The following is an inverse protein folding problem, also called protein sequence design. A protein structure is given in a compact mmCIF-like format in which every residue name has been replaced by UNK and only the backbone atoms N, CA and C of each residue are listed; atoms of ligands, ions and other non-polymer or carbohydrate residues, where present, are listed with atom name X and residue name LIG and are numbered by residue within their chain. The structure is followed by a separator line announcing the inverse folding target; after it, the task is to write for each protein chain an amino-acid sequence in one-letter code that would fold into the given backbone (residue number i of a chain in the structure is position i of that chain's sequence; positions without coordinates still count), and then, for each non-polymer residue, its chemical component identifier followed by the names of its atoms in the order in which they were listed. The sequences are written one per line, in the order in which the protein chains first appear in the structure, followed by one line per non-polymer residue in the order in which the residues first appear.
data_IF_149641414066
#
_entry.id   IF_149641414066
#
_cell.length_a   1.000
_cell.length_b   1.000
_cell.length_c   1.000
_cell.angle_alpha   90.00
_cell.angle_beta   90.00
_cell.angle_gamma   90.00
#
_symmetry.space_group_name_H-M   'P 1'
#
loop_
_entity.id
_entity.type
_entity.pdbx_description
1 polymer ?
#
# COMPACT_ATOMS: atom_id res chain seq x y z
N UNK A 1 7.77 25.42 2.62
CA UNK A 1 8.05 23.94 2.48
C UNK A 1 6.95 23.36 2.25
N UNK A 2 6.62 23.24 1.00
CA UNK A 2 5.15 22.37 0.41
C UNK A 2 5.24 20.62 1.07
N UNK A 3 4.30 20.94 2.07
CA UNK A 3 4.01 19.58 2.65
C UNK A 3 3.25 18.44 1.38
N UNK A 4 4.80 17.61 0.80
CA UNK A 4 4.09 16.44 -0.26
C UNK A 4 3.17 15.39 1.01
N UNK A 5 1.76 15.14 0.67
CA UNK A 5 1.47 14.58 1.38
C UNK A 5 1.75 13.20 1.28
N UNK A 6 3.04 12.61 1.85
CA UNK A 6 3.07 11.09 1.73
C UNK A 6 2.34 10.21 2.23
N UNK A 7 0.63 9.51 1.44
CA UNK A 7 0.03 9.28 2.12
C UNK A 7 0.35 7.90 1.59
N UNK A 8 0.69 7.56 0.40
CA UNK A 8 0.93 6.40 -0.09
C UNK A 8 2.17 6.31 -0.93
N UNK A 9 2.99 5.92 -0.57
CA UNK A 9 4.70 5.59 -1.11
C UNK A 9 5.09 5.61 -2.40
N UNK A 10 5.65 7.27 -2.31
CA UNK A 10 6.13 8.01 -4.04
C UNK A 10 7.25 6.86 -4.16
N UNK A 11 7.82 5.85 -3.46
CA UNK A 11 8.88 4.91 -3.71
C UNK A 11 8.88 4.07 -4.45
N UNK A 12 7.77 4.15 -5.79
CA UNK A 12 7.97 3.11 -6.98
C UNK A 12 9.56 3.68 -7.79
N UNK A 13 10.16 2.44 -7.91
CA UNK A 13 10.92 2.55 -8.94
C UNK A 13 9.89 2.57 -10.05
N UNK A 14 10.16 3.46 -11.03
CA UNK A 14 9.58 3.46 -12.47
C UNK A 14 9.58 1.80 -12.94
N UNK A 15 8.45 1.41 -13.07
CA UNK A 15 8.51 -0.08 -13.39
C UNK A 15 8.75 0.37 -14.84
N UNK A 16 9.68 -0.16 -15.02
CA UNK A 16 10.31 -0.18 -16.76
C UNK A 16 9.30 -1.06 -17.54
N UNK A 17 8.73 -0.75 -18.45
CA UNK A 17 7.70 -1.72 -18.68
C UNK A 17 8.31 -2.65 -19.66
N UNK A 18 8.26 -4.02 -18.81
CA UNK A 18 9.08 -5.60 -19.04
C UNK A 18 7.46 -6.07 -19.91
N UNK A 19 8.08 -5.89 -21.46
CA UNK A 19 6.96 -6.65 -22.14
C UNK A 19 6.51 -7.99 -21.93
N UNK A 20 5.42 -7.91 -21.62
CA UNK A 20 3.84 -8.87 -21.60
C UNK A 20 4.76 -10.00 -21.84
N UNK A 21 5.29 -10.51 -20.86
CA UNK A 21 5.29 -12.55 -21.28
C UNK A 21 3.86 -12.78 -20.56
N UNK A 22 3.35 -13.52 -21.11
CA UNK A 22 2.33 -14.05 -20.70
C UNK A 22 2.24 -14.83 -19.15
N UNK A 23 1.64 -14.46 -18.02
CA UNK A 23 1.79 -14.87 -16.51
C UNK A 23 1.24 -16.37 -17.35
N UNK A 24 2.03 -17.44 -16.88
CA UNK A 24 1.80 -18.89 -16.44
C UNK A 24 0.65 -18.98 -15.54
N UNK A 25 -0.55 -19.64 -15.52
CA UNK A 25 -1.56 -19.28 -14.62
C UNK A 25 -1.10 -20.33 -13.28
N UNK A 26 -0.69 -19.84 -12.13
CA UNK A 26 -0.65 -20.22 -11.17
C UNK A 26 -2.02 -21.27 -10.30
N UNK A 27 -2.03 -22.46 -10.24
CA UNK A 27 -3.61 -22.88 -9.88
C UNK A 27 -3.52 -22.27 -8.35
N UNK A 28 -5.45 -21.80 -8.71
CA UNK A 28 -5.93 -20.95 -7.49
C UNK A 28 -5.98 -21.67 -7.18
N UNK A 29 -5.26 -21.62 -5.45
CA UNK A 29 -5.69 -22.62 -4.16
C UNK A 29 -7.20 -22.32 -3.70
N UNK A 30 -7.76 -22.76 -3.83
CA UNK A 30 -9.47 -22.74 -3.35
C UNK A 30 -9.37 -21.89 -1.88
N UNK A 31 -10.23 -20.82 -1.97
CA UNK A 31 -9.78 -19.96 -0.62
C UNK A 31 -10.53 -20.69 0.57
N UNK A 32 -9.47 -20.38 1.34
CA UNK A 32 -9.77 -21.36 2.89
C UNK A 32 -10.86 -20.34 3.63
N UNK A 33 -11.89 -20.82 4.26
CA UNK A 33 -13.00 -19.98 4.53
C UNK A 33 -12.18 -19.61 6.20
N UNK A 34 -11.68 -18.21 5.80
CA UNK A 34 -11.92 -17.83 7.39
C UNK A 34 -12.84 -17.35 8.29
N UNK A 35 -12.39 -17.74 9.37
CA UNK A 35 -13.98 -17.46 10.30
C UNK A 35 -13.68 -15.69 10.27
N UNK A 36 -15.16 -15.03 10.30
CA UNK A 36 -15.05 -13.37 10.57
C UNK A 36 -14.27 -12.85 11.15
N UNK A 37 -13.45 -11.73 10.87
CA UNK A 37 -12.47 -11.62 11.51
C UNK A 37 -13.98 -10.30 12.41
N UNK A 38 -13.20 -10.79 14.18
CA UNK A 38 -14.33 -10.10 15.11
C UNK A 38 -13.84 -8.69 15.18
N UNK A 39 -14.52 -8.21 15.53
CA UNK A 39 -14.19 -6.59 15.95
C UNK A 39 -13.01 -5.82 16.23
N UNK A 40 -12.33 -5.61 14.84
CA UNK A 40 -10.84 -5.20 14.94
C UNK A 40 -10.70 -3.87 15.74
N UNK A 41 -9.74 -3.60 16.75
CA UNK A 41 -10.02 -2.18 16.78
C UNK A 41 -8.22 -1.79 16.13
N UNK A 42 -8.03 -0.10 16.39
CA UNK A 42 -6.55 -0.06 16.67
C UNK A 42 -6.19 0.02 17.89
N UNK A 43 -4.80 -0.24 17.84
CA UNK A 43 -4.37 -1.12 19.10
C UNK A 43 -3.29 -2.59 18.81
N UNK A 44 -2.19 -2.91 19.35
CA UNK A 44 -1.44 -3.98 19.15
C UNK A 44 -2.92 -5.42 19.51
N UNK A 45 -3.08 -5.99 18.58
CA UNK A 45 -4.17 -7.33 18.97
C UNK A 45 -3.23 -8.63 19.47
N UNK A 46 -3.95 -8.84 20.49
CA UNK A 46 -3.41 -9.97 21.26
C UNK A 46 -3.33 -11.70 20.20
N UNK A 47 -2.32 -12.30 20.10
CA UNK A 47 -2.26 -13.15 19.00
C UNK A 47 -2.75 -14.18 20.00
N UNK A 48 -3.89 -14.94 18.62
CA UNK A 48 -4.83 -15.80 18.79
C UNK A 48 -3.58 -17.21 19.12
N UNK A 49 -3.98 -17.68 20.42
CA UNK A 49 -3.28 -19.37 20.65
C UNK A 49 -3.63 -20.23 19.42
N UNK A 50 -2.54 -20.63 19.42
CA UNK A 50 -2.60 -21.58 18.10
C UNK A 50 -2.74 -22.59 18.62
N UNK A 51 -4.49 -23.03 18.24
CA UNK A 51 -5.17 -24.27 18.81
C UNK A 51 -4.32 -25.56 18.64
N UNK A 52 -3.94 -26.01 20.14
CA UNK A 52 -3.07 -27.11 19.49
C UNK A 52 -3.07 -28.42 18.65
N UNK A 53 -2.12 -27.40 18.01
CA UNK A 53 -2.36 -28.21 16.21
C UNK A 53 -1.13 -28.81 16.35
N UNK A 54 -0.44 -29.67 17.44
CA UNK A 54 0.81 -30.26 17.47
C UNK A 54 0.71 -31.65 17.51
N UNK A 55 0.25 -31.65 16.28
CA UNK A 55 0.10 -33.09 15.71
C UNK A 55 1.52 -33.11 14.89
N UNK A 56 2.31 -33.83 15.52
CA UNK A 56 3.51 -34.37 15.38
C UNK A 56 4.17 -34.37 13.46
N UNK A 57 4.52 -32.75 13.17
CA UNK A 57 5.18 -32.37 12.21
C UNK A 57 5.88 -33.19 11.84
N UNK A 58 6.63 -34.10 12.12
CA UNK A 58 7.87 -35.06 11.73
C UNK A 58 7.86 -34.55 10.25
N UNK A 59 9.32 -33.92 9.69
CA UNK A 59 9.75 -34.40 8.45
C UNK A 59 10.35 -35.63 8.08
N UNK A 60 9.09 -36.57 7.07
CA UNK A 60 9.68 -37.42 6.49
C UNK A 60 10.49 -37.13 5.53
N UNK A 61 12.16 -37.22 6.06
CA UNK A 61 13.52 -37.11 5.25
C UNK A 61 13.69 -38.20 5.04
N UNK A 62 13.27 -39.32 3.73
CA UNK A 62 13.25 -40.04 3.28
C UNK A 62 14.46 -40.21 1.95
N UNK A 63 15.31 -39.95 2.11
CA UNK A 63 16.62 -40.32 1.09
C UNK A 63 17.80 -40.56 1.22
N UNK A 64 18.38 -41.55 0.45
CA UNK A 64 19.31 -42.44 0.80
C UNK A 64 20.36 -41.91 -0.23
N UNK A 65 21.57 -41.35 0.32
CA UNK A 65 22.63 -41.02 -0.65
C UNK A 65 23.21 -41.95 -2.05
N UNK A 66 22.87 -41.89 -3.20
CA UNK A 66 23.58 -43.57 -3.91
C UNK A 66 25.37 -42.54 -4.41
N UNK A 67 26.21 -43.26 -4.45
CA UNK A 67 27.27 -42.71 -4.59
C UNK A 67 27.99 -42.39 -6.31
N UNK A 68 27.83 -42.09 -6.96
CA UNK A 68 27.98 -41.86 -8.30
C UNK A 68 28.87 -41.02 -8.69
N UNK A 69 29.71 -40.95 -9.85
CA UNK A 69 30.77 -40.26 -10.14
C UNK A 69 30.51 -39.12 -10.53
N UNK A 70 31.44 -38.36 -10.61
CA UNK A 70 30.86 -36.47 -11.08
C UNK A 70 31.23 -36.71 -12.82
N UNK A 71 30.19 -36.51 -13.35
CA UNK A 71 29.44 -35.93 -14.69
C UNK A 71 29.29 -34.66 -14.53
N UNK A 72 30.15 -33.75 -15.05
CA UNK A 72 29.49 -32.04 -15.14
C UNK A 72 28.44 -31.82 -16.10
N UNK A 73 27.06 -32.12 -15.36
CA UNK A 73 25.96 -31.51 -15.88
C UNK A 73 25.10 -30.03 -15.65
N UNK A 74 24.85 -29.97 -16.33
CA UNK A 74 24.07 -28.29 -16.09
C UNK A 74 23.52 -28.61 -14.35
N UNK A 75 24.26 -27.03 -13.76
CA UNK A 75 23.46 -26.81 -12.38
C UNK A 75 21.80 -27.23 -12.51
N UNK A 76 21.63 -28.01 -11.61
CA UNK A 76 20.04 -28.33 -11.51
C UNK A 76 20.00 -26.49 -11.01
N UNK A 77 18.70 -25.54 -11.35
CA UNK A 77 18.17 -24.50 -10.90
C UNK A 77 17.48 -25.25 -10.14
N UNK A 78 17.42 -24.84 -8.88
CA UNK A 78 17.01 -25.69 -7.58
C UNK A 78 15.16 -25.09 -7.98
N UNK A 79 14.73 -26.19 -7.79
CA UNK A 79 13.29 -26.14 -7.74
C UNK A 79 12.59 -25.05 -6.58
N UNK A 80 11.66 -24.33 -6.68
CA UNK A 80 11.14 -23.73 -5.11
C UNK A 80 11.02 -24.43 -4.03
N UNK A 81 11.48 -24.69 -3.20
CA UNK A 81 10.95 -24.70 -1.98
C UNK A 81 9.86 -24.75 -1.74
N UNK A 82 8.83 -26.01 -1.16
CA UNK A 82 7.24 -25.90 -1.01
C UNK A 82 7.10 -24.96 -0.22
N UNK A 83 6.34 -23.92 -0.44
CA UNK A 83 5.91 -22.98 1.14
C UNK A 83 5.12 -23.80 1.87
N UNK A 84 5.59 -23.34 2.97
CA UNK A 84 5.23 -23.56 4.08
C UNK A 84 3.33 -23.29 5.18
N UNK A 85 2.97 -24.73 4.98
CA UNK A 85 1.51 -24.60 5.30
C UNK A 85 1.14 -23.23 6.22
N UNK A 86 0.57 -22.68 5.76
CA UNK A 86 0.06 -21.47 6.60
C UNK A 86 -1.32 -22.02 7.26
N UNK A 87 -1.36 -22.19 9.00
CA UNK A 87 -2.17 -22.51 9.95
C UNK A 87 -3.35 -21.64 10.02
N UNK A 88 -4.43 -21.73 9.66
CA UNK A 88 -5.75 -21.01 10.00
C UNK A 88 -5.44 -19.78 11.07
N UNK A 89 -5.20 -20.15 12.19
CA UNK A 89 -4.54 -19.42 13.07
C UNK A 89 -3.68 -18.63 12.66
N UNK A 90 -2.60 -18.45 12.40
CA UNK A 90 -1.37 -17.41 11.83
C UNK A 90 -2.31 -16.73 10.47
N UNK A 91 -2.83 -17.09 9.48
CA UNK A 91 -3.77 -16.44 8.98
C UNK A 91 -4.22 -15.35 9.32
N UNK A 92 -5.23 -15.65 10.16
CA UNK A 92 -6.01 -15.01 11.18
C UNK A 92 -5.78 -13.67 12.12
N UNK A 93 -4.58 -14.28 12.51
CA UNK A 93 -3.59 -13.04 13.36
C UNK A 93 -3.01 -12.43 11.80
N UNK A 94 -2.25 -12.64 11.42
CA UNK A 94 -1.94 -11.97 9.94
C UNK A 94 -2.91 -10.25 9.88
N UNK A 95 -4.39 -10.93 9.23
CA UNK A 95 -5.22 -10.69 9.26
C UNK A 95 -5.69 -9.44 9.93
N UNK A 96 -5.77 -9.83 11.51
CA UNK A 96 -5.95 -9.01 12.25
C UNK A 96 -5.28 -7.43 12.72
N UNK A 97 -3.32 -8.30 12.32
CA UNK A 97 -2.50 -7.07 12.24
C UNK A 97 -2.63 -5.91 11.36
N UNK A 98 -2.78 -6.31 10.14
CA UNK A 98 -3.30 -5.64 8.66
C UNK A 98 -4.17 -4.74 8.97
N UNK A 99 -5.59 -5.34 9.48
CA UNK A 99 -6.69 -4.71 9.68
C UNK A 99 -6.16 -3.31 10.88
N UNK A 100 -5.55 -4.38 11.81
CA UNK A 100 -5.36 -3.28 13.22
C UNK A 100 -4.64 -2.04 12.68
N UNK A 101 -3.72 -2.58 11.47
CA UNK A 101 -2.53 -0.86 11.71
C UNK A 101 -2.93 -0.37 10.72
N UNK A 102 -3.86 -0.30 9.59
CA UNK A 102 -4.91 0.39 8.91
C UNK A 102 -5.96 1.37 9.60
N UNK A 103 -6.48 0.73 10.75
CA UNK A 103 -7.26 1.40 11.57
C UNK A 103 -6.16 2.77 12.29
N UNK A 104 -5.30 2.26 13.18
CA UNK A 104 -4.36 2.93 13.67
C UNK A 104 -3.77 4.14 12.69
N UNK A 105 -3.46 4.06 11.28
CA UNK A 105 -2.90 4.80 10.88
C UNK A 105 -4.32 5.72 10.22
N UNK A 106 -4.97 5.22 10.13
CA UNK A 106 -6.16 6.08 9.65
C UNK A 106 -6.93 7.30 11.04
N UNK A 107 -6.80 6.88 11.99
CA UNK A 107 -7.33 7.00 13.41
C UNK A 107 -5.79 8.24 13.76
N UNK A 108 -4.90 8.35 12.80
CA UNK A 108 -3.46 8.80 13.43
C UNK A 108 -2.70 8.52 15.07
N UNK A 109 -3.21 7.36 15.44
CA UNK A 109 -2.67 6.54 16.68
C UNK A 109 -0.90 6.20 16.65
N UNK A 110 0.07 7.09 16.18
CA UNK A 110 1.27 6.99 15.69
C UNK A 110 2.06 6.02 17.09
N UNK A 111 2.05 6.01 18.18
CA UNK A 111 2.39 4.94 19.26
C UNK A 111 1.62 3.61 18.67
N UNK A 112 0.47 3.13 18.28
CA UNK A 112 0.01 2.02 18.01
C UNK A 112 0.77 1.60 16.49
N UNK A 113 0.99 2.43 15.74
CA UNK A 113 1.79 2.23 14.33
C UNK A 113 3.42 2.17 14.49
N UNK A 114 3.84 2.31 15.45
CA UNK A 114 5.28 2.31 15.75
C UNK A 114 5.49 0.25 16.25
N UNK A 115 4.40 -0.25 17.03
CA UNK A 115 4.45 -1.11 17.23
C UNK A 115 3.69 -2.26 16.60
N UNK A 116 3.26 -1.80 15.52
CA UNK A 116 3.10 -2.47 14.28
C UNK A 116 3.92 -2.73 12.54
N UNK A 117 4.50 -2.07 13.17
CA UNK A 117 5.75 -1.78 11.93
C UNK A 117 6.92 -2.01 12.45
N UNK A 118 7.53 -2.09 11.14
CA UNK A 118 9.45 -1.82 11.49
C UNK A 118 9.43 -1.09 10.65
N UNK A 119 10.82 -0.04 11.01
CA UNK A 119 11.44 0.88 10.62
C UNK A 119 11.74 1.07 9.51
N UNK A 120 11.32 -0.03 8.68
CA UNK A 120 11.71 0.12 7.00
C UNK A 120 10.19 0.42 6.58
N UNK A 121 9.24 0.06 6.95
CA UNK A 121 8.01 0.57 7.04
C UNK A 121 7.62 1.88 7.22
N UNK A 122 7.88 2.09 8.40
CA UNK A 122 8.05 3.50 8.50
C UNK A 122 8.44 4.46 7.59
N UNK A 123 9.81 4.26 7.24
CA UNK A 123 10.39 5.03 6.03
C UNK A 123 9.70 4.63 4.75
N UNK A 124 9.04 3.71 4.35
CA UNK A 124 8.59 3.73 3.46
C UNK A 124 6.74 4.41 3.12
N UNK A 125 5.84 4.22 3.90
CA UNK A 125 4.92 5.12 4.46
C UNK A 125 5.12 6.65 4.41
N UNK A 126 5.65 6.91 4.80
CA UNK A 126 6.45 8.67 5.33
C UNK A 126 7.27 9.02 3.78
N UNK A 127 7.67 8.49 2.86
CA UNK A 127 8.28 8.62 1.85
C UNK A 127 9.57 8.97 2.06
N UNK A 128 9.86 8.45 3.11
CA UNK A 128 11.67 9.02 3.49
C UNK A 128 12.68 8.41 3.11
N UNK A 129 12.67 7.39 2.09
CA UNK A 129 13.48 6.42 1.52
C UNK A 129 15.00 5.80 2.12
N UNK A 130 14.36 5.77 3.60
CA UNK A 130 15.48 4.98 4.67
C UNK A 130 14.79 4.90 5.74
N UNK A 131 14.51 3.61 6.49
CA UNK A 131 14.55 3.32 7.29
C UNK A 131 13.98 4.70 8.55
N UNK A 132 12.88 4.62 9.22
CA UNK A 132 12.84 5.17 10.51
C UNK A 132 12.68 4.67 11.96
N UNK A 133 13.62 5.53 12.70
CA UNK A 133 13.27 4.72 14.11
C UNK A 133 11.96 5.42 14.71
N UNK A 134 11.87 4.71 16.18
CA UNK A 134 9.99 5.72 16.80
C UNK A 134 9.56 6.91 16.83
N UNK A 135 11.21 7.57 17.16
CA UNK A 135 10.78 8.93 17.63
C UNK A 135 11.20 9.64 16.30
N UNK A 136 11.57 9.78 15.05
CA UNK A 136 11.88 9.80 13.92
C UNK A 136 10.15 10.22 13.12
N UNK A 137 9.63 8.91 13.17
CA UNK A 137 8.31 8.28 12.58
C UNK A 137 7.53 9.30 13.81
N UNK A 138 7.40 9.48 15.02
CA UNK A 138 6.29 10.12 15.73
C UNK A 138 6.37 11.92 15.16
N UNK A 139 7.42 11.80 14.94
CA UNK A 139 7.53 13.76 14.82
C UNK A 139 7.23 13.60 13.36
N UNK A 140 7.53 12.92 12.11
CA UNK A 140 6.88 13.01 10.76
C UNK A 140 5.39 12.94 11.05
N UNK A 141 4.70 11.85 11.52
CA UNK A 141 3.52 11.49 11.89
C UNK A 141 2.58 12.89 12.35
N UNK A 142 2.98 13.63 13.22
CA UNK A 142 2.17 14.78 13.51
C UNK A 142 2.38 15.96 12.38
N UNK A 143 2.96 15.82 11.01
CA UNK A 143 2.91 16.66 10.14
C UNK A 143 2.26 15.99 8.80
N UNK A 144 1.69 14.57 8.81
CA UNK A 144 0.42 13.95 8.12
C UNK A 144 -0.74 14.89 8.56
N UNK A 145 -1.57 14.78 7.63
CA UNK A 145 -3.04 14.16 7.94
C UNK A 145 -3.63 12.80 7.62
N UNK A 146 -4.31 12.65 8.63
CA UNK A 146 -5.16 11.20 8.89
C UNK A 146 -5.94 11.46 7.57
N UNK A 147 -6.05 10.17 7.24
CA UNK A 147 -7.08 9.71 6.14
C UNK A 147 -7.45 8.30 6.60
N UNK A 148 -8.76 8.21 5.92
CA UNK A 148 -9.35 6.52 6.61
C UNK A 148 -8.60 5.84 5.94
N UNK A 149 -8.71 4.56 5.92
CA UNK A 149 -8.34 3.07 5.50
C UNK A 149 -9.05 2.12 6.05
N UNK A 150 -9.75 1.46 4.89
CA UNK A 150 -10.75 0.53 4.73
C UNK A 150 -9.83 -0.45 3.59
N UNK A 151 -9.86 -2.02 4.96
CA UNK A 151 -9.17 -3.14 3.94
C UNK A 151 -10.87 -3.64 4.11
N UNK A 152 -11.01 -3.85 2.34
CA UNK A 152 -11.86 -4.69 1.61
C UNK A 152 -11.34 -5.96 1.94
N UNK A 153 -10.01 -6.44 1.55
CA UNK A 153 -9.81 -8.16 1.15
C UNK A 153 -8.11 -8.02 1.83
N UNK A 154 -8.17 -9.44 2.71
CA UNK A 154 -6.95 -10.01 2.88
C UNK A 154 -6.76 -11.25 2.43
N UNK A 155 -6.41 -11.44 1.55
CA UNK A 155 -5.83 -12.98 0.92
C UNK A 155 -4.65 -13.10 0.47
N UNK A 156 -4.55 -14.64 -0.07
CA UNK A 156 -3.18 -15.32 -0.28
C UNK A 156 -2.37 -15.22 0.50
N UNK A 157 -2.78 -15.44 2.15
CA UNK A 157 -2.06 -15.74 3.00
C UNK A 157 -0.88 -16.56 3.11
N UNK A 158 0.52 -16.37 3.45
CA UNK A 158 1.31 -17.54 3.07
C UNK A 158 2.43 -17.01 4.48
N UNK A 159 3.26 -18.30 4.95
CA UNK A 159 4.20 -18.39 5.45
C UNK A 159 5.13 -18.94 4.56
N UNK A 160 6.26 -17.36 4.23
CA UNK A 160 7.33 -17.95 3.64
C UNK A 160 8.55 -18.79 3.87
N UNK A 161 8.94 -18.19 4.68
CA UNK A 161 9.54 -19.05 5.66
C UNK A 161 9.48 -18.58 7.25
N UNK A 162 10.68 -19.12 8.39
CA UNK A 162 9.96 -19.07 9.43
C UNK A 162 9.93 -17.77 10.17
N UNK A 163 9.06 -17.29 10.77
CA UNK A 163 8.64 -15.98 10.91
C UNK A 163 8.90 -14.83 10.04
N UNK A 164 8.89 -14.97 8.63
CA UNK A 164 8.13 -14.16 7.79
C UNK A 164 6.94 -14.83 7.36
N UNK A 165 6.01 -13.40 6.84
CA UNK A 165 4.82 -13.65 6.10
C UNK A 165 4.19 -12.44 4.77
N UNK A 166 3.52 -13.20 4.24
CA UNK A 166 3.16 -11.75 3.26
C UNK A 166 1.48 -12.53 2.77
N UNK A 167 0.92 -11.20 2.24
CA UNK A 167 -0.37 -11.58 2.10
C UNK A 167 -1.00 -10.65 1.41
N UNK A 168 -1.86 -10.70 0.19
CA UNK A 168 -2.12 -9.54 -0.89
C UNK A 168 -3.77 -8.74 0.04
N UNK A 169 -3.39 -7.58 -0.03
CA UNK A 169 -4.60 -6.42 0.54
C UNK A 169 -5.11 -5.72 -0.67
N UNK A 170 -6.28 -5.64 -0.93
CA UNK A 170 -6.89 -4.06 -0.99
C UNK A 170 -7.45 -3.75 -0.08
N UNK A 171 -6.80 -2.48 -0.11
CA UNK A 171 -7.83 -1.03 0.61
C UNK A 171 -8.49 -0.33 0.02
N UNK A 172 -9.28 0.65 0.70
CA UNK A 172 -9.29 1.97 0.10
C UNK A 172 -8.82 2.66 0.68
N UNK A 173 -7.90 3.87 0.22
CA UNK A 173 -7.13 5.00 1.01
C UNK A 173 -8.06 6.35 0.59
N UNK A 174 -8.58 7.25 1.56
CA UNK A 174 -9.74 8.00 1.35
C UNK A 174 -10.93 7.37 0.38
N UNK A 175 -10.43 7.73 -0.92
CA UNK A 175 -11.18 6.73 -2.13
C UNK A 175 -10.45 6.58 -3.07
N UNK A 176 -9.08 6.23 -2.84
CA UNK A 176 -8.47 5.65 -3.57
C UNK A 176 -8.28 4.05 -3.32
N UNK A 177 -8.93 3.20 -4.59
CA UNK A 177 -8.66 1.95 -4.54
C UNK A 177 -6.86 1.64 -4.82
N UNK A 178 -6.35 0.72 -3.55
CA UNK A 178 -5.21 0.30 -3.31
C UNK A 178 -4.95 -1.12 -3.59
N UNK A 179 -4.02 -2.33 -4.26
CA UNK A 179 -3.67 -3.34 -4.12
C UNK A 179 -2.07 -3.28 -4.01
N UNK A 180 -2.06 -4.70 -2.85
CA UNK A 180 -0.71 -4.18 -2.70
C UNK A 180 0.02 -5.99 -1.78
N UNK A 181 0.76 -5.99 -2.60
CA UNK A 181 1.65 -7.46 -1.51
C UNK A 181 2.23 -6.91 0.14
N UNK A 182 1.87 -7.46 0.81
CA UNK A 182 2.31 -6.69 2.33
C UNK A 182 3.15 -8.08 2.58
N UNK A 183 4.08 -7.68 3.04
CA UNK A 183 5.35 -8.34 4.01
C UNK A 183 4.79 -8.54 5.12
N UNK A 184 4.89 -9.39 6.28
CA UNK A 184 5.34 -9.73 7.66
C UNK A 184 7.08 -10.00 8.42
N UNK A 185 6.58 -9.46 9.33
CA UNK A 185 7.82 -10.41 9.81
C UNK A 185 6.79 -10.53 11.82
N UNK A 186 7.46 -11.85 11.95
CA UNK A 186 7.08 -12.34 13.43
C UNK A 186 8.35 -12.38 14.16
N UNK A 187 8.14 -10.97 15.07
CA UNK A 187 8.86 -10.91 16.09
C UNK A 187 8.42 -10.79 17.67
N UNK A 188 9.92 -10.75 18.38
CA UNK A 188 9.69 -10.33 20.08
C UNK A 188 9.17 -9.44 20.37
N UNK A 189 8.42 -9.16 21.57
CA UNK A 189 8.39 -7.49 22.11
C UNK A 189 9.22 -6.93 22.18
N UNK A 190 9.25 -5.78 21.42
CA UNK A 190 10.39 -4.81 21.49
C UNK A 190 11.46 -5.16 20.53
N UNK A 191 12.08 -6.08 20.11
CA UNK A 191 12.88 -6.68 18.74
C UNK A 191 12.27 -5.78 17.56
N UNK A 192 13.23 -5.69 16.55
CA UNK A 192 12.74 -5.15 15.21
C UNK A 192 13.50 -6.94 14.23
N UNK A 193 13.89 -7.65 14.83
CA UNK A 193 13.98 -8.69 13.85
C UNK A 193 13.31 -10.07 14.21
N UNK A 194 13.45 -10.57 12.81
CA UNK A 194 12.28 -11.86 12.64
C UNK A 194 12.74 -13.21 14.10
N UNK A 195 12.03 -13.68 14.33
CA UNK A 195 12.09 -14.97 14.85
C UNK A 195 12.29 -15.88 14.05
N UNK A 196 13.70 -16.28 13.56
CA UNK A 196 14.25 -17.39 12.95
C UNK A 196 13.40 -18.90 13.17
N UNK A 197 13.31 -18.88 14.53
CA UNK A 197 12.29 -20.82 14.88
C UNK A 197 10.99 -20.61 14.35
N UNK A 198 10.51 -19.57 13.78
CA UNK A 198 8.70 -19.70 13.72
C UNK A 198 8.31 -18.80 15.18
N UNK A 199 8.43 -18.56 15.88
CA UNK A 199 8.04 -18.08 17.50
C UNK A 199 7.80 -19.31 18.04
N UNK A 200 8.25 -20.10 18.31
CA UNK A 200 7.51 -21.58 18.66
C UNK A 200 7.75 -21.31 20.29
N UNK A 201 8.89 -20.60 20.35
CA UNK A 201 8.99 -20.35 21.99
C UNK A 201 8.79 -19.26 22.80
N UNK A 202 8.48 -18.25 22.04
CA UNK A 202 7.91 -16.77 22.49
C UNK A 202 6.23 -16.84 22.40
N UNK A 203 5.84 -16.64 23.97
CA UNK A 203 3.90 -16.42 23.63
C UNK A 203 3.95 -15.18 23.24
N UNK A 204 4.54 -14.07 23.65
CA UNK A 204 4.09 -12.99 23.10
C UNK A 204 4.68 -12.24 21.96
N UNK A 205 5.47 -12.94 20.80
CA UNK A 205 5.45 -12.93 19.38
C UNK A 205 4.12 -12.59 18.81
N UNK A 206 4.77 -11.36 17.82
CA UNK A 206 3.60 -10.62 16.76
C UNK A 206 3.89 -10.52 15.81
N UNK A 207 3.09 -10.24 14.79
CA UNK A 207 3.32 -10.28 13.61
C UNK A 207 3.03 -8.31 13.74
N UNK A 208 4.37 -7.88 12.71
CA UNK A 208 4.84 -6.94 12.84
C UNK A 208 4.14 -6.43 10.51
N UNK A 209 4.08 -5.49 10.20
CA UNK A 209 4.39 -4.75 9.02
C UNK A 209 5.52 -4.32 8.60
N UNK A 210 6.06 -4.97 7.45
CA UNK A 210 7.78 -4.62 6.72
C UNK A 210 7.65 -4.46 5.92
N UNK A 211 7.19 -4.38 4.67
CA UNK A 211 7.34 -3.82 3.31
C UNK A 211 5.96 -4.35 2.64
N UNK A 212 5.76 -3.22 1.36
CA UNK A 212 4.60 -3.25 0.78
C UNK A 212 4.91 -2.90 -0.17
N UNK A 213 4.64 -4.07 -1.11
CA UNK A 213 4.90 -4.01 -2.86
C UNK A 213 2.97 -3.10 -3.65
N UNK A 214 3.31 -2.38 -4.44
CA UNK A 214 2.02 -1.85 -5.32
C UNK A 214 2.00 -3.26 -5.83
N UNK A 215 0.54 -3.66 -6.26
CA UNK A 215 0.25 -4.52 -7.39
C UNK A 215 -0.73 -3.91 -8.26
N UNK A 216 -0.77 -4.30 -9.41
CA UNK A 216 -2.06 -3.94 -10.15
C UNK A 216 -3.72 -4.23 -9.61
N UNK A 217 -4.09 -2.99 -10.12
CA UNK A 217 -5.42 -2.79 -9.30
C UNK A 217 -6.38 -2.78 -10.41
N UNK A 218 -7.44 -4.34 -10.11
CA UNK A 218 -8.98 -4.13 -10.66
C UNK A 218 -9.27 -3.58 -10.38
N UNK A 219 -10.24 -2.69 -11.14
CA UNK A 219 -11.22 -1.25 -10.70
C UNK A 219 -12.22 -1.93 -11.51
N UNK A 220 -13.29 -1.79 -10.00
CA UNK A 220 -14.91 -1.65 -10.55
C UNK A 220 -15.55 -1.79 -12.06
N UNK A 221 -16.25 -2.84 -12.34
CA UNK A 221 -16.37 -3.43 -13.65
C UNK A 221 -17.40 -2.23 -14.33
N UNK A 222 -18.02 -1.03 -13.44
CA UNK A 222 -18.86 0.10 -14.06
C UNK A 222 -18.08 1.09 -13.78
N UNK A 223 -16.97 1.12 -13.46
CA UNK A 223 -16.13 2.70 -13.27
C UNK A 223 -15.83 3.48 -14.75
N UNK A 224 -16.00 4.24 -14.94
CA UNK A 224 -15.66 5.58 -15.88
C UNK A 224 -14.40 5.51 -16.09
N UNK A 225 -13.94 5.88 -17.15
CA UNK A 225 -12.43 5.81 -17.43
C UNK A 225 -12.02 7.47 -17.95
N UNK A 226 -11.60 8.10 -17.30
CA UNK A 226 -11.01 9.81 -17.77
C UNK A 226 -9.99 9.84 -18.18
N UNK A 227 -9.14 9.94 -19.00
CA UNK A 227 -7.99 10.26 -19.71
C UNK A 227 -7.71 11.46 -19.27
N UNK A 228 -6.09 11.76 -18.67
CA UNK A 228 -5.39 12.62 -17.59
C UNK A 228 -4.15 12.80 -18.39
N UNK A 229 -3.60 13.57 -18.87
CA UNK A 229 -2.49 14.10 -18.96
C UNK A 229 -1.45 15.27 -18.64
N UNK A 230 -0.47 14.73 -18.25
CA UNK A 230 0.87 15.74 -17.57
C UNK A 230 1.67 15.98 -18.43
N UNK A 231 1.75 17.67 -18.61
CA UNK A 231 3.22 18.22 -19.10
C UNK A 231 3.29 19.38 -18.31
N UNK A 232 4.58 20.09 -18.77
CA UNK A 232 4.86 21.06 -18.24
C UNK A 232 3.79 22.48 -17.69
N UNK A 233 3.43 22.48 -16.68
CA UNK A 233 2.70 23.52 -16.02
C UNK A 233 1.46 23.61 -16.89
N UNK A 234 0.86 22.38 -16.43
CA UNK A 234 -0.68 21.75 -17.35
C UNK A 234 -1.12 20.72 -16.79
N UNK A 235 -2.20 20.68 -16.72
CA UNK A 235 -2.66 19.25 -16.48
C UNK A 235 -4.32 19.17 -17.27
N UNK A 236 -4.52 17.91 -18.29
CA UNK A 236 -5.51 18.32 -18.84
C UNK A 236 -6.28 16.88 -18.44
N UNK A 237 -8.01 16.89 -18.60
CA UNK A 237 -8.41 15.83 -17.97
C UNK A 237 -9.54 16.07 -19.26
N UNK A 238 -9.85 14.40 -19.79
CA UNK A 238 -11.23 14.16 -20.98
C UNK A 238 -11.50 12.92 -20.18
N UNK A 239 -13.10 13.08 -20.00
CA UNK A 239 -13.62 13.91 -19.86
C UNK A 239 -13.75 14.46 -18.27
N UNK A 240 -14.22 15.98 -18.40
CA UNK A 240 -13.49 16.81 -16.93
C UNK A 240 -15.22 16.73 -16.37
N UNK A 241 -15.99 15.42 -16.98
CA UNK A 241 -17.12 15.05 -15.73
C UNK A 241 -17.66 13.78 -16.34
N UNK A 242 -17.88 13.03 -15.01
CA UNK A 242 -18.48 11.61 -15.33
C UNK A 242 -20.10 11.61 -14.52
N UNK A 243 -20.66 10.52 -14.92
CA UNK A 243 -21.65 10.13 -13.96
C UNK A 243 -21.70 9.17 -12.79
N UNK A 244 -20.59 8.36 -13.05
CA UNK A 244 -20.40 7.10 -12.03
C UNK A 244 -19.66 7.90 -10.91
N UNK A 245 -19.38 6.96 -9.69
CA UNK A 245 -19.33 7.34 -8.82
C UNK A 245 -17.35 6.32 -8.30
N UNK A 246 -17.58 5.58 -9.45
CA UNK A 246 -16.07 5.11 -9.54
C UNK A 246 -15.68 5.11 -10.77
N UNK A 247 -14.26 5.81 -10.95
CA UNK A 247 -13.77 6.48 -11.78
C UNK A 247 -12.17 6.20 -11.83
N UNK A 248 -11.50 5.47 -13.13
CA UNK A 248 -10.32 5.76 -13.39
C UNK A 248 -9.37 6.75 -14.32
N UNK A 249 -8.61 6.90 -13.24
CA UNK A 249 -7.87 8.05 -13.78
C UNK A 249 -7.00 7.32 -14.86
N UNK A 250 -6.61 7.19 -16.07
CA UNK A 250 -5.91 6.75 -17.07
C UNK A 250 -4.76 8.23 -17.49
N UNK A 251 -3.41 8.24 -16.83
CA UNK A 251 -2.44 9.37 -16.67
C UNK A 251 -1.58 8.86 -17.42
N UNK A 252 -1.39 9.98 -18.47
CA UNK A 252 0.08 10.35 -19.38
C UNK A 252 0.81 11.42 -19.01
N UNK A 253 1.89 11.51 -18.84
CA UNK A 253 3.02 12.24 -18.43
C UNK A 253 4.00 12.67 -19.62
N UNK A 254 3.58 13.11 -20.60
CA UNK A 254 4.35 13.42 -21.67
C UNK A 254 5.34 14.86 -21.55
N UNK A 255 5.38 15.34 -20.29
CA UNK A 255 6.73 16.18 -19.64
C UNK A 255 7.59 15.48 -19.51
N UNK A 256 8.72 16.98 -19.51
CA UNK A 256 9.78 15.98 -19.26
C UNK A 256 10.37 15.79 -17.38
N UNK A 257 9.73 16.15 -16.65
CA UNK A 257 9.54 16.07 -15.23
C UNK A 257 8.63 15.03 -14.50
N UNK A 258 8.87 14.62 -13.42
CA UNK A 258 7.90 13.69 -12.48
C UNK A 258 6.89 15.17 -12.30
N UNK A 259 5.94 14.24 -12.11
CA UNK A 259 4.89 15.28 -11.82
C UNK A 259 3.78 14.77 -10.82
N UNK A 260 2.78 15.10 -10.19
CA UNK A 260 1.62 14.81 -9.19
C UNK A 260 0.64 14.84 -9.90
N UNK A 261 -0.64 13.97 -9.30
CA UNK A 261 -2.06 14.17 -9.56
C UNK A 261 -2.35 14.15 -8.06
N UNK A 262 -2.67 14.89 -7.45
CA UNK A 262 -3.32 15.03 -6.24
C UNK A 262 -4.04 15.18 -6.28
N UNK A 263 -5.30 14.63 -6.17
CA UNK A 263 -6.87 14.36 -6.28
C UNK A 263 -7.48 14.97 -4.86
N UNK A 264 -8.37 16.36 -4.79
CA UNK A 264 -8.52 17.11 -3.95
C UNK A 264 -10.37 16.90 -4.47
N UNK A 265 -11.74 16.70 -3.21
CA UNK A 265 -12.72 16.93 -3.24
C UNK A 265 -12.69 18.85 -2.58
N UNK A 266 -13.71 19.67 -3.00
CA UNK A 266 -14.26 21.02 -2.92
C UNK A 266 -15.36 20.82 -2.96
N UNK A 267 -15.21 21.77 -1.50
CA UNK A 267 -16.89 21.81 -0.62
C UNK A 267 -17.36 23.23 -1.78
N UNK A 268 -18.70 23.32 -1.14
CA UNK A 268 -18.94 25.13 -1.87
C UNK A 268 -17.87 26.10 -1.65
N UNK A 269 -17.20 26.42 -2.22
CA UNK A 269 -16.78 27.75 -2.61
C UNK A 269 -15.50 27.60 -2.24
N UNK A 270 -15.10 26.05 -1.61
CA UNK A 270 -13.34 26.14 -1.45
C UNK A 270 -12.69 26.18 -2.97
N UNK A 271 -11.73 26.51 -2.99
CA UNK A 271 -10.60 26.87 -3.79
C UNK A 271 -9.54 26.13 -3.76
N UNK A 272 -8.48 25.59 -4.64
CA UNK A 272 -7.00 25.08 -4.53
C UNK A 272 -5.62 26.57 -4.17
N UNK A 273 -6.30 27.72 -4.72
CA UNK A 273 -5.54 28.82 -4.50
C UNK A 273 -5.32 28.96 -2.40
N UNK A 274 -6.41 28.54 -2.10
CA UNK A 274 -6.18 28.15 -0.50
C UNK A 274 -4.72 27.00 0.03
N UNK A 275 -4.47 25.80 -1.03
CA UNK A 275 -3.17 25.63 -0.60
C UNK A 275 -1.93 26.35 -0.81
N UNK A 276 -2.11 27.05 -1.96
CA UNK A 276 -1.08 27.82 -1.85
C UNK A 276 -0.91 29.01 -0.44
N UNK A 277 -2.04 29.68 -0.05
CA UNK A 277 -2.32 30.17 0.77
C UNK A 277 -1.88 30.09 2.34
N UNK A 278 -2.42 28.82 2.55
CA UNK A 278 -2.49 28.21 3.87
C UNK A 278 -1.78 27.15 3.98
N UNK A 279 -0.38 26.98 3.62
CA UNK A 279 0.40 25.80 3.44
C UNK A 279 0.80 25.27 5.15
N UNK A 280 0.61 23.79 5.18
CA UNK A 280 0.69 23.32 6.54
C UNK A 280 0.29 22.03 6.14
N UNK A 281 0.54 21.10 7.66
CA UNK A 281 -0.13 19.55 7.48
C UNK A 281 -1.66 19.06 7.64
N UNK A 282 -2.15 20.16 7.30
CA UNK A 282 -3.28 19.63 7.46
C UNK A 282 -4.09 20.34 6.11
N UNK A 283 -4.94 19.93 5.45
CA UNK A 283 -5.47 20.44 4.04
C UNK A 283 -6.73 21.39 4.98
N UNK A 284 -6.46 22.66 3.75
CA UNK A 284 -7.28 24.04 4.22
C UNK A 284 -9.24 23.03 4.60
N UNK A 285 -9.46 23.97 5.19
CA UNK A 285 -11.16 24.19 5.35
C UNK A 285 -11.99 24.02 3.99
N UNK A 286 -12.81 22.55 3.94
CA UNK A 286 -13.68 22.82 2.57
C UNK A 286 -13.19 21.80 1.32
N UNK A 287 -11.53 21.18 1.73
CA UNK A 287 -10.63 20.28 0.89
C UNK A 287 -10.43 19.41 1.44
N UNK A 288 -10.93 18.29 0.64
CA UNK A 288 -10.69 16.22 1.45
C UNK A 288 -9.83 16.09 0.87
N UNK A 289 -8.58 14.94 1.12
CA UNK A 289 -7.68 14.36 0.37
C UNK A 289 -9.11 12.84 -0.60
N UNK A 290 -8.41 12.75 -1.35
CA UNK A 290 -9.32 11.52 -2.49
C UNK A 290 -8.21 10.86 -2.80
N UNK A 291 -7.26 11.12 -3.22
CA UNK A 291 -6.19 9.96 -3.74
C UNK A 291 -4.95 10.66 -4.35
N UNK A 292 -4.12 9.92 -4.63
CA UNK A 292 -2.72 10.37 -5.02
C UNK A 292 -2.00 9.62 -5.89
N UNK A 293 -1.41 10.24 -6.58
CA UNK A 293 -0.14 9.57 -7.57
C UNK A 293 1.22 9.87 -8.02
N UNK A 294 2.44 9.93 -8.20
CA UNK A 294 3.50 10.17 -8.40
C UNK A 294 3.27 9.48 -10.22
N UNK A 295 3.59 10.29 -11.14
CA UNK A 295 4.02 10.09 -12.46
C UNK A 295 5.51 10.44 -13.15
N UNK A 296 6.51 9.63 -13.64
CA UNK A 296 7.66 10.22 -13.98
C UNK A 296 7.65 10.63 -15.64
N UNK A 297 8.40 10.64 -15.60
CA UNK A 297 8.71 11.69 -16.96
C UNK A 297 8.41 10.58 -18.22
N UNK A 298 7.87 10.83 -19.37
CA UNK A 298 7.63 9.73 -19.62
C UNK A 298 6.67 8.09 -19.36
N UNK A 299 6.51 8.04 -18.27
CA UNK A 299 5.77 7.09 -18.19
C UNK A 299 3.78 7.59 -17.50
N UNK A 300 3.68 6.29 -17.61
CA UNK A 300 2.20 6.12 -17.61
C UNK A 300 1.60 5.64 -16.09
N UNK A 301 0.41 6.33 -15.32
CA UNK A 301 -0.05 5.72 -13.93
C UNK A 301 -1.72 4.97 -13.78
N UNK A 302 -2.14 4.51 -13.01
CA UNK A 302 -3.79 4.44 -13.24
C UNK A 302 -3.69 4.79 -11.69
N UNK A 303 -4.97 5.35 -11.58
CA UNK A 303 -5.60 6.04 -10.25
C UNK A 303 -6.84 5.35 -10.08
N UNK A 304 -7.25 4.36 -9.48
CA UNK A 304 -8.72 4.06 -9.11
C UNK A 304 -9.39 4.70 -7.93
N UNK A 305 -10.11 5.26 -8.35
CA UNK A 305 -10.82 6.27 -7.27
C UNK A 305 -12.30 5.23 -7.46
N UNK A 306 -12.85 5.15 -5.87
CA UNK A 306 -14.25 4.59 -5.60
C UNK A 306 -14.84 5.18 -4.79
N UNK A 307 -16.29 5.29 -4.79
CA UNK A 307 -17.45 5.35 -3.74
C UNK A 307 -17.16 6.95 -3.97
N UNK A 308 -16.91 7.93 -4.94
CA UNK A 308 -17.04 9.59 -4.79
C UNK A 308 -18.13 10.10 -5.18
N UNK A 309 -18.52 10.89 -3.56
CA UNK A 309 -19.54 11.64 -3.60
C UNK A 309 -19.89 12.71 -4.93
N UNK A 310 -20.85 13.08 -5.34
CA UNK A 310 -20.97 13.74 -6.04
C UNK A 310 -20.76 14.94 -6.03
N UNK A 311 -20.42 15.79 -6.69
CA UNK A 311 -19.56 17.04 -6.30
C UNK A 311 -17.93 17.55 -7.38
N UNK A 312 -17.56 18.83 -7.22
CA UNK A 312 -16.35 19.34 -7.95
C UNK A 312 -14.99 18.85 -7.07
N UNK A 313 -14.04 17.96 -8.13
CA UNK A 313 -12.67 17.69 -7.74
C UNK A 313 -11.72 18.50 -8.34
N UNK A 314 -10.85 18.60 -8.05
CA UNK A 314 -9.44 19.46 -8.45
C UNK A 314 -8.23 18.08 -8.51
N UNK A 315 -7.61 18.09 -9.31
CA UNK A 315 -6.59 17.21 -9.54
C UNK A 315 -5.35 18.45 -10.01
N UNK A 316 -4.41 18.39 -8.91
CA UNK A 316 -3.04 19.57 -8.47
C UNK A 316 -2.05 18.79 -8.34
N UNK A 317 -0.64 19.43 -8.87
CA UNK A 317 0.57 19.16 -8.62
C UNK A 317 0.99 20.11 -7.48
N UNK A 318 0.96 19.74 -6.56
CA UNK A 318 2.22 20.30 -5.40
C UNK A 318 3.67 20.19 -5.48
N UNK A 319 4.16 19.22 -6.15
CA UNK A 319 5.72 19.19 -6.24
C UNK A 319 6.24 20.38 -6.81
N UNK A 320 7.57 20.87 -5.66
CA UNK A 320 8.45 22.25 -5.85
C UNK A 320 8.53 22.68 -7.49
N UNK A 321 8.44 23.63 -8.02
CA UNK A 321 9.01 24.08 -9.69
C UNK A 321 10.93 23.77 -9.26
N UNK A 322 10.94 23.95 -10.15
CA UNK A 322 12.68 24.90 -10.29
C UNK A 322 12.67 25.69 -9.59
N UNK A 323 11.64 27.20 -9.26
CA UNK A 323 11.76 27.97 -8.93
C UNK A 323 11.45 28.48 -7.18
N UNK A 324 11.47 27.10 -6.56
CA UNK A 324 10.75 26.50 -5.35
C UNK A 324 9.38 26.82 -4.71
N UNK A 325 8.54 27.54 -5.49
CA UNK A 325 7.04 27.08 -5.24
C UNK A 325 6.33 25.64 -6.26
N UNK A 326 5.59 25.36 -5.28
CA UNK A 326 4.61 24.12 -6.43
C UNK A 326 4.21 24.56 -7.29
N UNK A 327 4.25 23.35 -8.44
CA UNK A 327 3.66 23.44 -9.84
C UNK A 327 2.38 24.01 -10.09
N UNK A 328 1.62 23.89 -9.00
CA UNK A 328 0.18 24.49 -8.83
C UNK A 328 0.18 25.86 -8.94
N UNK A 329 1.53 26.62 -8.44
CA UNK A 329 1.32 28.05 -9.03
C UNK A 329 1.36 28.59 -10.23
N UNK A 330 1.95 27.54 -10.93
CA UNK A 330 2.35 27.59 -12.48
C UNK A 330 0.95 27.40 -13.69
N UNK A 331 0.01 26.97 -12.64
CA UNK A 331 -0.82 26.65 -13.04
C UNK A 331 -1.43 25.07 -13.57
N UNK A 332 -0.55 24.15 -12.90
CA UNK A 332 -1.07 22.69 -12.84
C UNK A 332 -1.90 22.20 -11.75
N UNK A 333 -3.20 22.44 -12.09
CA UNK A 333 -4.75 22.34 -12.18
C UNK A 333 -5.10 22.14 -13.02
N UNK A 334 -6.46 20.68 -13.15
CA UNK A 334 -7.63 20.81 -13.47
C UNK A 334 -8.53 20.47 -12.41
N UNK A 335 -9.99 20.52 -13.34
CA UNK A 335 -11.11 19.90 -12.65
C UNK A 335 -11.93 18.91 -13.16
N UNK A 336 -12.72 18.32 -11.99
CA UNK A 336 -13.28 17.25 -12.58
C UNK A 336 -14.68 16.95 -11.98
N UNK A 337 -15.75 16.81 -12.82
CA UNK A 337 -17.00 16.68 -12.08
C UNK A 337 -17.90 15.06 -11.62
N UNK A 338 -17.79 14.92 -10.49
CA UNK A 338 -19.15 13.78 -10.51
C UNK A 338 -20.30 14.14 -10.31
N UNK A 339 -21.30 13.17 -11.13
CA UNK A 339 -22.82 13.46 -11.14
C UNK A 339 -23.02 12.52 -10.35
N UNK A 340 -24.48 12.49 -10.30
CA UNK A 340 -25.43 10.99 -9.33
C UNK A 340 -26.13 10.59 -10.51
#
# INVERSE_FOLDING_TARGET
MAVAIALVGAGMPAVGSQGVGTPGASPASSPVATPPVEDVTCGVPDRLAAADAAGDRTAVVEGTPDAGTPSASPVPVASPLPALETSPADAADIERTIRALALCRGEGQSDDVVELTTPAYRGLITGAGTPLDEEEYRDLAELQPTVPIEIRTVTDVRIDEPGRASAEVVAVIANQLVRNRVSLLLVAPGEDEPLTDGGRAEPDARWVVDDEQPLEVDPPADAEAVEVTLEEYAITVDPDGVDGVDVVLEIENVGARAHEVLVLRLDDGATTGALITQPGPNLPEGISFVGQVSVGAGDEATLVLVELPPGDYALVDLFPSEQGPPNLTLGMEATLTVQD
#
